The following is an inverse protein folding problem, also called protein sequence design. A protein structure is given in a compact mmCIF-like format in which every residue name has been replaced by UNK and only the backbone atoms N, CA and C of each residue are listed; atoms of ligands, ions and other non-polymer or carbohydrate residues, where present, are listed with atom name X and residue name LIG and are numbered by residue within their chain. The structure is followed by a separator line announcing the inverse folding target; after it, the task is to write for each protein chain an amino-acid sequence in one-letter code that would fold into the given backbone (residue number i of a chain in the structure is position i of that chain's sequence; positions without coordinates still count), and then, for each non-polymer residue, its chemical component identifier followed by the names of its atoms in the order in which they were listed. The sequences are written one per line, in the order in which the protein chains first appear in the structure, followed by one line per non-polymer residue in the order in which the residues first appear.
data_IF_168412243456
#
_entry.id   IF_168412243456
#
_cell.length_a   1.000
_cell.length_b   1.000
_cell.length_c   1.000
_cell.angle_alpha   90.00
_cell.angle_beta   90.00
_cell.angle_gamma   90.00
#
_symmetry.space_group_name_H-M   'P 1'
#
loop_
_entity.id
_entity.type
_entity.pdbx_description
1 polymer ?
2 polymer ?
3 non-polymer ?
4 water ?
#
# COMPACT_ATOMS: atom_id res chain seq x y z
N UNK A 2 5.99 18.90 5.59
CA UNK A 2 5.69 17.52 5.95
C UNK A 2 6.47 16.57 5.07
N UNK A 3 7.75 16.37 5.39
CA UNK A 3 8.58 15.52 4.54
C UNK A 3 8.15 14.05 4.58
N UNK A 4 7.64 13.58 5.73
CA UNK A 4 7.18 12.20 5.81
C UNK A 4 6.03 11.94 4.85
N UNK A 5 5.10 12.91 4.72
CA UNK A 5 4.05 12.75 3.71
C UNK A 5 4.62 12.78 2.30
N UNK A 6 5.50 13.73 2.01
CA UNK A 6 6.06 13.85 0.67
C UNK A 6 6.80 12.59 0.26
N UNK A 7 7.66 12.07 1.15
CA UNK A 7 8.43 10.88 0.80
C UNK A 7 7.52 9.67 0.63
N UNK A 8 6.53 9.52 1.51
CA UNK A 8 5.61 8.39 1.44
C UNK A 8 4.78 8.44 0.17
N UNK A 9 4.27 9.63 -0.18
CA UNK A 9 3.50 9.75 -1.40
C UNK A 9 4.35 9.41 -2.61
N UNK A 10 5.60 9.86 -2.63
CA UNK A 10 6.46 9.60 -3.78
C UNK A 10 6.69 8.10 -3.96
N UNK A 11 6.94 7.38 -2.85
CA UNK A 11 7.15 5.94 -2.94
C UNK A 11 5.88 5.22 -3.36
N UNK A 12 4.75 5.55 -2.71
CA UNK A 12 3.52 4.80 -2.94
C UNK A 12 2.95 5.11 -4.30
N UNK A 13 2.97 6.38 -4.71
CA UNK A 13 2.47 6.75 -6.03
C UNK A 13 3.28 6.09 -7.14
N UNK A 14 4.61 6.06 -6.99
CA UNK A 14 5.45 5.45 -8.02
C UNK A 14 5.17 3.96 -8.17
N UNK A 15 4.93 3.27 -7.05
CA UNK A 15 4.65 1.84 -7.10
C UNK A 15 3.31 1.56 -7.76
N UNK A 16 2.26 2.25 -7.32
CA UNK A 16 0.94 2.03 -7.91
C UNK A 16 0.97 2.33 -9.41
N UNK A 17 1.61 3.42 -9.81
CA UNK A 17 1.61 3.79 -11.22
C UNK A 17 2.48 2.86 -12.06
N UNK A 18 3.61 2.42 -11.51
CA UNK A 18 4.46 1.46 -12.21
C UNK A 18 3.76 0.12 -12.37
N UNK A 19 3.01 -0.31 -11.34
CA UNK A 19 2.28 -1.57 -11.41
C UNK A 19 1.16 -1.50 -12.44
N UNK A 20 0.47 -0.35 -12.51
CA UNK A 20 -0.65 -0.21 -13.44
C UNK A 20 -0.18 -0.13 -14.87
N UNK A 21 0.87 0.65 -15.14
CA UNK A 21 1.31 0.92 -16.50
C UNK A 21 2.35 -0.06 -17.00
N UNK A 22 3.01 -0.80 -16.11
CA UNK A 22 4.11 -1.65 -16.52
C UNK A 22 5.38 -0.91 -16.91
N UNK A 23 5.42 0.41 -16.70
CA UNK A 23 6.56 1.22 -17.11
C UNK A 23 7.16 1.87 -15.87
N UNK A 24 8.43 1.58 -15.61
CA UNK A 24 9.10 2.11 -14.43
C UNK A 24 9.41 3.59 -14.63
N UNK A 25 8.90 4.46 -13.81
CA UNK A 25 9.21 5.86 -13.95
C UNK A 25 10.42 6.19 -13.10
N UNK A 29 14.15 10.99 -7.96
CA UNK A 29 13.61 10.95 -6.61
C UNK A 29 14.08 12.18 -5.89
N UNK A 30 13.30 12.69 -4.94
CA UNK A 30 13.70 13.94 -4.29
C UNK A 30 14.58 13.70 -3.09
N UNK A 31 14.26 14.38 -1.99
CA UNK A 31 15.03 14.25 -0.76
C UNK A 31 14.92 12.83 -0.22
N UNK A 32 16.01 12.35 0.38
CA UNK A 32 16.11 10.97 0.88
C UNK A 32 15.91 9.98 -0.27
N UNK A 33 16.63 10.22 -1.37
CA UNK A 33 16.47 9.37 -2.54
C UNK A 33 16.98 7.97 -2.34
N UNK A 34 18.10 7.82 -1.63
CA UNK A 34 18.69 6.49 -1.42
C UNK A 34 17.74 5.60 -0.63
N UNK A 35 17.20 6.12 0.47
CA UNK A 35 16.23 5.33 1.24
C UNK A 35 14.98 5.04 0.42
N UNK A 36 14.45 6.05 -0.28
CA UNK A 36 13.23 5.85 -1.05
C UNK A 36 13.43 4.84 -2.17
N UNK A 37 14.63 4.81 -2.76
CA UNK A 37 14.93 3.83 -3.79
C UNK A 37 14.92 2.41 -3.26
N UNK A 38 15.49 2.20 -2.06
CA UNK A 38 15.45 0.88 -1.46
C UNK A 38 14.04 0.50 -1.02
N UNK A 39 13.26 1.48 -0.55
CA UNK A 39 11.88 1.21 -0.18
C UNK A 39 11.05 0.79 -1.38
N UNK A 40 11.23 1.46 -2.53
CA UNK A 40 10.50 1.08 -3.72
C UNK A 40 10.93 -0.30 -4.22
N UNK A 41 12.22 -0.62 -4.14
CA UNK A 41 12.66 -1.95 -4.52
C UNK A 41 12.13 -3.01 -3.55
N UNK A 42 12.17 -2.72 -2.25
CA UNK A 42 11.56 -3.61 -1.27
C UNK A 42 10.09 -3.83 -1.58
N UNK A 43 9.38 -2.75 -1.91
CA UNK A 43 7.96 -2.82 -2.22
C UNK A 43 7.70 -3.66 -3.47
N UNK A 44 8.59 -3.59 -4.46
CA UNK A 44 8.43 -4.42 -5.65
C UNK A 44 8.53 -5.90 -5.32
N UNK A 45 9.54 -6.28 -4.53
CA UNK A 45 9.71 -7.68 -4.18
C UNK A 45 8.59 -8.17 -3.26
N UNK A 46 8.36 -7.46 -2.14
CA UNK A 46 7.37 -7.92 -1.18
C UNK A 46 5.95 -7.76 -1.74
N UNK A 47 5.66 -6.61 -2.35
CA UNK A 47 4.32 -6.35 -2.82
C UNK A 47 3.89 -7.25 -3.98
N UNK A 48 4.80 -7.50 -4.92
CA UNK A 48 4.50 -8.45 -5.98
C UNK A 48 4.26 -9.84 -5.40
N UNK A 49 5.00 -10.20 -4.35
CA UNK A 49 4.74 -11.47 -3.68
C UNK A 49 3.38 -11.51 -3.01
N UNK A 50 2.98 -10.39 -2.39
CA UNK A 50 1.69 -10.35 -1.70
C UNK A 50 0.56 -10.52 -2.70
N UNK A 51 0.64 -9.82 -3.83
CA UNK A 51 -0.42 -9.88 -4.84
C UNK A 51 -0.51 -11.26 -5.47
N UNK A 52 0.62 -11.95 -5.60
CA UNK A 52 0.60 -13.29 -6.21
C UNK A 52 0.07 -14.33 -5.23
N UNK A 53 0.52 -14.28 -3.98
CA UNK A 53 0.12 -15.30 -3.01
C UNK A 53 -1.31 -15.12 -2.52
N UNK A 54 -1.87 -13.92 -2.66
CA UNK A 54 -3.23 -13.65 -2.20
C UNK A 54 -4.12 -13.18 -3.34
N UNK A 55 -3.79 -13.58 -4.56
CA UNK A 55 -4.47 -13.09 -5.75
C UNK A 55 -5.96 -13.38 -5.71
N UNK A 56 -6.34 -14.60 -5.29
CA UNK A 56 -7.76 -14.95 -5.31
C UNK A 56 -8.55 -14.09 -4.32
N UNK A 57 -8.03 -13.93 -3.10
CA UNK A 57 -8.67 -13.03 -2.14
C UNK A 57 -8.77 -11.61 -2.68
N UNK A 58 -7.70 -11.10 -3.27
CA UNK A 58 -7.70 -9.74 -3.80
C UNK A 58 -8.75 -9.58 -4.91
N UNK A 59 -8.88 -10.60 -5.77
CA UNK A 59 -9.87 -10.56 -6.83
C UNK A 59 -11.27 -10.42 -6.25
N UNK A 60 -11.60 -11.22 -5.23
CA UNK A 60 -12.91 -11.12 -4.63
C UNK A 60 -13.13 -9.79 -3.93
N UNK A 61 -12.12 -9.32 -3.19
CA UNK A 61 -12.23 -8.02 -2.53
C UNK A 61 -12.45 -6.91 -3.56
N UNK A 62 -11.71 -6.94 -4.67
CA UNK A 62 -11.90 -5.95 -5.73
C UNK A 62 -13.32 -6.01 -6.29
N UNK A 63 -13.83 -7.21 -6.56
CA UNK A 63 -15.20 -7.33 -7.07
C UNK A 63 -16.20 -6.79 -6.07
N UNK A 64 -15.98 -7.08 -4.79
CA UNK A 64 -16.88 -6.58 -3.75
C UNK A 64 -16.93 -5.06 -3.73
N UNK A 65 -15.79 -4.41 -3.98
CA UNK A 65 -15.78 -2.95 -3.96
C UNK A 65 -16.53 -2.37 -5.15
N UNK A 66 -16.65 -3.11 -6.24
CA UNK A 66 -17.44 -2.75 -7.42
C UNK A 66 -17.08 -1.35 -7.92
N UNK A 67 -15.84 -1.22 -8.36
CA UNK A 67 -15.32 0.04 -8.85
C UNK A 67 -15.57 0.14 -10.35
N UNK A 68 -16.50 1.02 -10.72
CA UNK A 68 -16.86 1.25 -12.11
C UNK A 68 -16.59 2.67 -12.57
N UNK A 69 -16.22 3.57 -11.67
CA UNK A 69 -16.02 4.98 -12.01
C UNK A 69 -15.18 5.65 -10.93
N UNK A 70 -14.97 6.96 -11.10
CA UNK A 70 -14.21 7.72 -10.12
C UNK A 70 -14.98 7.89 -8.81
N UNK A 71 -16.31 7.94 -8.89
CA UNK A 71 -17.11 8.07 -7.67
C UNK A 71 -16.95 6.84 -6.78
N UNK A 72 -16.87 5.64 -7.38
CA UNK A 72 -16.65 4.44 -6.59
C UNK A 72 -15.27 4.42 -5.93
N UNK A 73 -14.34 5.28 -6.36
CA UNK A 73 -12.99 5.30 -5.80
C UNK A 73 -12.92 6.11 -4.51
N UNK A 74 -13.95 6.88 -4.19
CA UNK A 74 -13.97 7.65 -2.95
C UNK A 74 -14.47 6.85 -1.76
N UNK A 75 -14.67 5.54 -1.91
CA UNK A 75 -15.04 4.70 -0.79
C UNK A 75 -13.86 3.95 -0.18
N UNK A 76 -12.71 3.89 -0.86
CA UNK A 76 -11.61 3.08 -0.33
C UNK A 76 -11.02 3.66 0.94
N UNK A 77 -11.12 4.98 1.15
CA UNK A 77 -10.59 5.57 2.38
C UNK A 77 -11.16 4.87 3.61
N UNK A 78 -12.47 4.61 3.61
CA UNK A 78 -13.04 3.93 4.78
C UNK A 78 -12.55 2.49 4.87
N UNK A 79 -12.25 1.86 3.73
CA UNK A 79 -11.70 0.51 3.74
C UNK A 79 -10.29 0.53 4.31
N UNK A 80 -9.46 1.49 3.88
CA UNK A 80 -8.09 1.59 4.39
C UNK A 80 -8.06 1.88 5.89
N UNK A 81 -8.98 2.71 6.38
CA UNK A 81 -9.09 2.97 7.81
C UNK A 81 -9.41 1.67 8.55
N UNK A 82 -10.23 0.81 7.93
CA UNK A 82 -10.62 -0.44 8.57
C UNK A 82 -9.45 -1.38 8.82
N UNK A 83 -8.35 -1.25 8.08
CA UNK A 83 -7.20 -2.14 8.27
C UNK A 83 -6.62 -2.00 9.68
N UNK A 84 -6.70 -0.80 10.25
CA UNK A 84 -6.11 -0.52 11.56
C UNK A 84 -7.16 -0.30 12.63
N UNK A 85 -8.41 -0.68 12.36
CA UNK A 85 -9.49 -0.38 13.29
C UNK A 85 -9.39 -1.15 14.60
N UNK A 86 -8.62 -2.25 14.63
CA UNK A 86 -8.45 -2.99 15.87
C UNK A 86 -7.30 -2.46 16.73
N UNK A 87 -6.68 -1.35 16.31
CA UNK A 87 -5.62 -0.72 17.07
C UNK A 87 -4.25 -1.29 16.83
N UNK A 88 -4.13 -2.31 15.99
CA UNK A 88 -2.85 -2.96 15.70
C UNK A 88 -2.23 -2.30 14.47
N UNK A 89 -0.94 -1.99 14.54
CA UNK A 89 -0.20 -1.45 13.40
C UNK A 89 1.07 -2.26 13.24
N UNK A 90 1.35 -2.70 12.02
CA UNK A 90 2.62 -3.37 11.75
C UNK A 90 2.92 -3.26 10.26
N UNK A 91 4.18 -3.58 9.92
CA UNK A 91 4.62 -3.42 8.53
C UNK A 91 3.91 -4.38 7.60
N UNK A 92 3.55 -5.57 8.09
CA UNK A 92 2.81 -6.50 7.25
C UNK A 92 1.49 -5.91 6.78
N UNK A 93 0.76 -5.26 7.70
CA UNK A 93 -0.52 -4.66 7.31
C UNK A 93 -0.29 -3.50 6.37
N UNK A 94 0.77 -2.74 6.60
CA UNK A 94 1.05 -1.58 5.77
C UNK A 94 1.42 -2.01 4.35
N UNK A 95 2.29 -3.01 4.22
CA UNK A 95 2.68 -3.43 2.88
C UNK A 95 1.52 -4.12 2.17
N UNK A 96 0.66 -4.80 2.93
CA UNK A 96 -0.51 -5.45 2.34
C UNK A 96 -1.49 -4.42 1.81
N UNK A 97 -1.69 -3.32 2.53
CA UNK A 97 -2.58 -2.27 2.04
C UNK A 97 -2.03 -1.63 0.77
N UNK A 98 -0.72 -1.38 0.72
CA UNK A 98 -0.13 -0.80 -0.49
C UNK A 98 -0.22 -1.78 -1.67
N UNK A 99 0.04 -3.07 -1.41
CA UNK A 99 -0.07 -4.09 -2.45
C UNK A 99 -1.48 -4.14 -3.02
N UNK A 100 -2.48 -4.11 -2.15
CA UNK A 100 -3.85 -4.08 -2.64
C UNK A 100 -4.14 -2.78 -3.37
N UNK A 101 -3.51 -1.69 -2.94
CA UNK A 101 -3.62 -0.44 -3.69
C UNK A 101 -3.12 -0.60 -5.11
N UNK A 102 -1.96 -1.24 -5.28
CA UNK A 102 -1.45 -1.51 -6.62
C UNK A 102 -2.40 -2.42 -7.39
N UNK A 103 -3.01 -3.38 -6.71
CA UNK A 103 -4.00 -4.23 -7.37
C UNK A 103 -5.18 -3.41 -7.90
N UNK A 104 -5.73 -2.52 -7.07
CA UNK A 104 -6.77 -1.62 -7.55
C UNK A 104 -6.24 -0.75 -8.71
N UNK A 105 -5.00 -0.29 -8.60
CA UNK A 105 -4.44 0.58 -9.65
C UNK A 105 -4.41 -0.12 -11.01
N UNK A 106 -3.98 -1.39 -11.04
CA UNK A 106 -4.06 -2.16 -12.28
C UNK A 106 -5.49 -2.21 -12.80
N UNK A 107 -6.46 -2.46 -11.91
CA UNK A 107 -7.86 -2.46 -12.32
C UNK A 107 -8.25 -1.13 -12.92
N UNK A 108 -7.86 -0.02 -12.26
CA UNK A 108 -8.24 1.30 -12.74
C UNK A 108 -7.67 1.58 -14.13
N UNK A 109 -6.46 1.09 -14.40
CA UNK A 109 -5.91 1.21 -15.74
C UNK A 109 -6.74 0.40 -16.75
N UNK A 110 -7.12 -0.82 -16.37
CA UNK A 110 -7.85 -1.68 -17.31
C UNK A 110 -9.18 -1.08 -17.73
N UNK A 111 -9.86 -0.39 -16.83
CA UNK A 111 -11.15 0.23 -17.14
C UNK A 111 -10.99 1.68 -17.58
N UNK A 112 -9.77 2.07 -17.97
CA UNK A 112 -9.47 3.42 -18.47
C UNK A 112 -9.85 4.50 -17.45
N UNK A 113 -9.48 4.26 -16.19
CA UNK A 113 -9.63 5.24 -15.12
C UNK A 113 -8.27 5.54 -14.50
N UNK A 114 -7.26 5.68 -15.36
CA UNK A 114 -5.90 5.91 -14.91
C UNK A 114 -5.79 7.18 -14.07
N UNK A 115 -6.63 8.18 -14.35
CA UNK A 115 -6.56 9.43 -13.62
C UNK A 115 -6.91 9.27 -12.14
N UNK A 116 -7.63 8.21 -11.78
CA UNK A 116 -7.97 7.95 -10.38
C UNK A 116 -6.81 7.38 -9.58
N UNK A 117 -5.73 6.96 -10.22
CA UNK A 117 -4.66 6.27 -9.50
C UNK A 117 -3.98 7.21 -8.52
N UNK A 118 -3.79 8.48 -8.91
CA UNK A 118 -3.11 9.42 -8.02
C UNK A 118 -3.95 9.77 -6.79
N UNK A 119 -5.25 10.09 -6.90
CA UNK A 119 -6.04 10.24 -5.67
C UNK A 119 -6.04 8.99 -4.80
N UNK A 120 -5.97 7.80 -5.40
CA UNK A 120 -5.89 6.58 -4.61
C UNK A 120 -4.57 6.51 -3.83
N UNK A 121 -3.46 6.93 -4.47
CA UNK A 121 -2.18 6.95 -3.78
C UNK A 121 -2.16 8.01 -2.69
N UNK A 122 -2.75 9.17 -2.96
CA UNK A 122 -2.84 10.19 -1.93
C UNK A 122 -3.68 9.75 -0.73
N UNK A 123 -4.71 8.92 -0.97
CA UNK A 123 -5.56 8.48 0.12
C UNK A 123 -4.87 7.43 0.99
N UNK A 124 -4.20 6.46 0.35
CA UNK A 124 -3.39 5.52 1.10
C UNK A 124 -2.33 6.25 1.93
N UNK A 125 -1.63 7.19 1.30
CA UNK A 125 -0.60 7.92 2.02
C UNK A 125 -1.19 8.70 3.19
N UNK A 126 -2.34 9.34 2.99
CA UNK A 126 -2.94 10.13 4.07
C UNK A 126 -3.27 9.25 5.28
N UNK A 127 -3.89 8.10 5.05
CA UNK A 127 -4.27 7.24 6.18
C UNK A 127 -3.02 6.83 6.96
N UNK A 128 -1.99 6.39 6.25
CA UNK A 128 -0.75 5.99 6.91
C UNK A 128 -0.16 7.16 7.68
N UNK A 129 0.07 8.28 7.00
CA UNK A 129 0.81 9.37 7.64
C UNK A 129 -0.08 10.13 8.63
N UNK A 130 -1.36 10.31 8.33
CA UNK A 130 -2.21 11.08 9.24
C UNK A 130 -2.52 10.29 10.51
N UNK A 131 -2.85 9.01 10.38
CA UNK A 131 -3.30 8.24 11.54
C UNK A 131 -2.19 7.45 12.22
N UNK A 132 -1.03 7.27 11.58
CA UNK A 132 0.02 6.45 12.16
C UNK A 132 1.37 7.17 12.21
N UNK A 133 1.39 8.50 12.16
CA UNK A 133 2.66 9.22 12.11
C UNK A 133 3.56 8.86 13.29
N UNK A 134 3.00 8.83 14.50
CA UNK A 134 3.81 8.51 15.67
C UNK A 134 4.49 7.15 15.52
N UNK A 135 3.72 6.13 15.11
CA UNK A 135 4.27 4.79 14.93
C UNK A 135 5.32 4.78 13.83
N UNK A 136 5.06 5.46 12.71
CA UNK A 136 6.02 5.48 11.63
C UNK A 136 7.32 6.16 12.05
N UNK A 137 7.22 7.21 12.85
CA UNK A 137 8.42 7.90 13.33
C UNK A 137 9.18 7.02 14.32
N UNK A 138 8.46 6.35 15.22
CA UNK A 138 9.10 5.44 16.17
C UNK A 138 9.77 4.27 15.48
N UNK A 139 9.25 3.83 14.34
CA UNK A 139 9.82 2.74 13.57
C UNK A 139 10.84 3.21 12.55
N UNK A 140 11.22 4.49 12.60
CA UNK A 140 12.25 5.09 11.73
C UNK A 140 11.82 5.12 10.26
N UNK A 141 10.53 5.28 10.01
CA UNK A 141 10.06 5.64 8.67
C UNK A 141 10.33 4.54 7.67
N UNK A 142 10.75 4.96 6.47
CA UNK A 142 10.97 4.02 5.39
C UNK A 142 12.31 3.28 5.52
N UNK A 143 13.26 3.84 6.26
CA UNK A 143 14.44 3.06 6.64
C UNK A 143 14.01 1.83 7.45
N UNK A 144 13.08 1.99 8.38
CA UNK A 144 12.60 0.86 9.15
C UNK A 144 11.81 -0.13 8.32
N UNK A 145 11.06 0.38 7.33
CA UNK A 145 10.37 -0.49 6.37
C UNK A 145 11.37 -1.39 5.64
N UNK A 146 12.39 -0.78 5.05
CA UNK A 146 13.41 -1.55 4.33
C UNK A 146 14.05 -2.58 5.25
N UNK A 147 14.45 -2.15 6.45
CA UNK A 147 15.11 -3.06 7.39
C UNK A 147 14.20 -4.19 7.85
N UNK A 148 12.90 -3.91 8.06
CA UNK A 148 12.01 -4.95 8.57
C UNK A 148 11.96 -6.16 7.65
N UNK A 149 11.79 -5.92 6.34
CA UNK A 149 11.69 -7.03 5.41
C UNK A 149 13.06 -7.59 5.01
N UNK A 150 14.10 -6.75 5.03
CA UNK A 150 15.46 -7.06 4.57
C UNK A 150 15.68 -8.09 3.48
N UNK A 151 14.88 -8.01 2.42
CA UNK A 151 14.95 -8.95 1.32
C UNK A 151 16.35 -9.25 0.80
N UNK B 2 -15.77 -5.45 5.59
CA UNK B 2 -15.16 -6.77 5.38
C UNK B 2 -13.76 -6.70 4.77
N UNK B 3 -13.56 -5.84 3.77
CA UNK B 3 -12.31 -5.88 3.01
C UNK B 3 -11.12 -5.45 3.86
N UNK B 4 -11.27 -4.35 4.61
CA UNK B 4 -10.19 -3.90 5.46
C UNK B 4 -9.80 -4.91 6.53
N UNK B 5 -10.80 -5.61 7.09
CA UNK B 5 -10.50 -6.68 8.03
C UNK B 5 -9.76 -7.83 7.35
N UNK B 6 -10.16 -8.19 6.14
CA UNK B 6 -9.47 -9.27 5.43
C UNK B 6 -8.03 -8.88 5.11
N UNK B 7 -7.79 -7.61 4.78
CA UNK B 7 -6.42 -7.15 4.54
C UNK B 7 -5.60 -7.17 5.83
N UNK B 8 -6.22 -6.81 6.95
CA UNK B 8 -5.54 -6.88 8.23
C UNK B 8 -5.10 -8.30 8.55
N UNK B 9 -5.95 -9.29 8.26
CA UNK B 9 -5.62 -10.69 8.54
C UNK B 9 -4.44 -11.14 7.69
N UNK B 10 -4.51 -10.85 6.38
CA UNK B 10 -3.39 -11.18 5.49
C UNK B 10 -2.11 -10.48 5.95
N UNK B 11 -2.23 -9.21 6.32
CA UNK B 11 -1.06 -8.45 6.74
C UNK B 11 -0.42 -9.02 8.00
N UNK B 12 -1.24 -9.49 8.94
CA UNK B 12 -0.70 -10.12 10.14
C UNK B 12 0.08 -11.40 9.81
N UNK B 13 -0.43 -12.20 8.87
CA UNK B 13 0.33 -13.37 8.43
C UNK B 13 1.66 -12.97 7.80
N UNK B 14 1.65 -11.93 6.96
CA UNK B 14 2.87 -11.42 6.36
C UNK B 14 3.82 -10.91 7.45
N UNK B 15 3.28 -10.15 8.41
CA UNK B 15 4.10 -9.65 9.51
C UNK B 15 4.75 -10.80 10.29
N UNK B 16 3.96 -11.83 10.62
CA UNK B 16 4.50 -12.96 11.36
C UNK B 16 5.63 -13.64 10.59
N UNK B 17 5.46 -13.77 9.26
CA UNK B 17 6.48 -14.42 8.44
C UNK B 17 7.83 -13.72 8.55
N UNK B 18 7.83 -12.39 8.50
CA UNK B 18 9.08 -11.64 8.53
C UNK B 18 9.59 -11.38 9.94
N UNK B 19 8.71 -11.44 10.94
CA UNK B 19 9.05 -11.08 12.31
C UNK B 19 9.50 -12.27 13.16
N UNK B 20 9.15 -13.48 12.78
CA UNK B 20 9.42 -14.64 13.61
C UNK B 20 10.93 -14.92 13.67
N UNK B 21 11.41 -15.22 14.86
CA UNK B 21 12.83 -15.41 15.09
C UNK B 21 13.28 -16.85 14.82
X LIG C 1 -16.70 -4.36 9.22
#
# INVERSE_FOLDING_TARGET
EDELYRQSLEIISRYLREQATGAKDTKPMGRSGATSRKALETLRRVGDGVQRNHETAFQGMLRKLDIKNEDDVKSLSRVMIHVFSDGVTNWGRIVTLISFGAFVAKHLKTINQESCIEPLAESITDVLVRTKRDWLVKQRGWDGFVEFFHVEDLEGG
GQVGRQLAIIGDDINRRYDSE
ZN ZN
#
